data_IF_695377547401
#
_entry.id   IF_695377547401
#
_cell.length_a   1.000
_cell.length_b   1.000
_cell.length_c   1.000
_cell.angle_alpha   90.00
_cell.angle_beta   90.00
_cell.angle_gamma   90.00
#
_symmetry.space_group_name_H-M   'P 1'
#
loop_
_entity.id
_entity.type
_entity.pdbx_description
1 polymer ?
#
# COMPACT_ATOMS: atom_id res chain seq x y z
N UNK A 1 -32.63 12.46 -4.84
CA UNK A 1 -31.50 12.91 -5.50
C UNK A 1 -30.75 11.78 -4.57
N UNK A 2 -29.86 11.02 -6.00
CA UNK A 2 -29.17 10.63 -4.88
C UNK A 2 -28.21 10.66 -4.19
N UNK A 3 -28.53 9.88 -2.77
CA UNK A 3 -26.99 10.51 -1.73
C UNK A 3 -26.17 9.82 -1.58
N UNK A 4 -25.05 10.60 -1.07
CA UNK A 4 -23.84 9.64 -1.13
C UNK A 4 -23.61 9.02 -0.09
N UNK A 5 -22.93 7.63 -0.39
CA UNK A 5 -22.79 6.70 0.27
C UNK A 5 -21.19 7.39 1.12
N UNK A 6 -21.85 7.86 2.54
CA UNK A 6 -20.18 7.48 2.97
C UNK A 6 -19.47 6.27 3.39
N UNK A 7 -18.49 6.10 2.90
CA UNK A 7 -17.38 4.80 2.42
C UNK A 7 -16.73 5.57 3.50
N UNK A 8 -16.48 4.72 4.57
CA UNK A 8 -15.75 4.65 6.42
C UNK A 8 -14.33 4.09 5.60
N UNK A 9 -13.55 4.92 5.75
CA UNK A 9 -12.35 4.72 5.29
C UNK A 9 -11.21 4.12 6.24
N UNK A 10 -11.64 4.10 7.65
CA UNK A 10 -10.81 3.82 8.71
C UNK A 10 -10.40 2.59 9.01
N UNK A 11 -11.35 1.42 8.23
CA UNK A 11 -11.14 -0.04 8.24
C UNK A 11 -11.59 -0.65 6.63
N UNK A 12 -10.76 -1.56 6.39
CA UNK A 12 -10.93 -2.38 5.24
C UNK A 12 -10.96 -4.09 5.51
N UNK A 13 -11.53 -4.71 4.59
CA UNK A 13 -11.76 -6.13 5.02
C UNK A 13 -10.46 -6.90 4.54
N UNK A 14 -9.84 -7.38 5.36
CA UNK A 14 -8.43 -8.20 5.23
C UNK A 14 -9.12 -9.12 3.82
N UNK A 15 -9.94 -9.59 3.31
CA UNK A 15 -10.23 -9.96 1.85
C UNK A 15 -10.05 -9.06 0.99
N UNK A 16 -10.78 -7.57 0.92
CA UNK A 16 -10.13 -6.94 0.01
C UNK A 16 -8.86 -5.96 -0.17
N UNK A 17 -7.87 -6.37 0.76
CA UNK A 17 -6.67 -5.87 1.21
C UNK A 17 -5.60 -6.85 0.24
N UNK A 18 -5.85 -8.14 0.57
CA UNK A 18 -5.35 -9.15 0.18
C UNK A 18 -5.42 -9.57 -1.29
N UNK A 19 -6.72 -9.33 -1.88
CA UNK A 19 -6.98 -9.21 -3.48
C UNK A 19 -6.08 -8.01 -4.01
N UNK A 20 -6.24 -6.40 -3.44
CA UNK A 20 -5.06 -5.64 -4.05
C UNK A 20 -3.95 -6.36 -4.16
N UNK A 21 -3.15 -6.84 -3.04
CA UNK A 21 -2.22 -7.20 -2.90
C UNK A 21 -1.47 -8.54 -3.73
N UNK A 22 -2.42 -9.37 -3.61
CA UNK A 22 -2.56 -10.60 -4.95
C UNK A 22 -2.45 -9.82 -6.59
N UNK A 23 -3.37 -8.43 -7.10
CA UNK A 23 -3.19 -8.49 -8.17
C UNK A 23 -2.25 -7.18 -8.16
N UNK A 24 -1.74 -6.55 -7.16
CA UNK A 24 -1.07 -5.20 -7.56
C UNK A 24 0.44 -5.71 -7.37
N UNK A 25 1.82 -6.23 -8.32
CA UNK A 25 2.82 -6.40 -8.20
C UNK A 25 3.66 -5.02 -8.21
N UNK A 26 3.27 -3.71 -9.04
CA UNK A 26 4.39 -2.65 -9.08
C UNK A 26 3.49 -1.61 -8.18
N UNK A 27 4.28 -1.15 -7.22
CA UNK A 27 4.12 0.05 -6.51
C UNK A 27 5.14 1.20 -6.94
N UNK A 28 4.64 2.52 -7.41
CA UNK A 28 4.97 3.74 -6.83
C UNK A 28 5.04 3.90 -5.54
N UNK A 29 6.41 4.02 -4.81
CA UNK A 29 6.31 4.67 -3.45
C UNK A 29 7.21 6.33 -3.11
N UNK A 30 5.52 7.44 -3.49
CA UNK A 30 6.24 8.22 -3.35
C UNK A 30 6.51 9.09 -1.80
N UNK A 31 7.84 9.82 -1.53
CA UNK A 31 8.43 9.64 -0.22
C UNK A 31 9.05 8.67 0.08
N UNK A 32 9.70 8.20 -0.30
CA UNK A 32 10.60 6.87 -0.64
C UNK A 32 12.04 7.58 -0.35
N UNK A 33 12.27 7.32 1.06
CA UNK A 33 14.00 7.97 0.95
C UNK A 33 14.85 7.37 1.47
N UNK A 34 16.37 7.36 0.90
CA UNK A 34 17.38 6.49 1.07
C UNK A 34 17.64 6.60 2.50
N UNK A 35 17.30 7.49 3.44
CA UNK A 35 18.02 7.95 5.19
C UNK A 35 17.28 6.45 5.64
N UNK A 36 18.26 5.82 6.20
CA UNK A 36 17.76 4.29 6.73
C UNK A 36 16.83 4.45 8.09
N UNK A 37 16.98 5.87 8.96
CA UNK A 37 16.10 6.64 9.92
C UNK A 37 14.53 6.56 9.61
N UNK A 38 13.91 6.46 8.55
CA UNK A 38 12.53 6.53 7.63
C UNK A 38 11.54 5.54 7.77
N UNK A 39 10.47 5.31 8.40
CA UNK A 39 9.57 4.48 8.23
C UNK A 39 9.21 4.22 6.37
N UNK A 40 9.25 5.04 5.57
CA UNK A 40 9.38 4.88 4.40
C UNK A 40 10.66 3.81 4.16
N UNK A 41 11.44 3.65 4.21
CA UNK A 41 12.57 3.06 4.02
C UNK A 41 12.51 1.16 4.32
N UNK A 42 11.72 1.25 5.52
CA UNK A 42 11.57 -0.14 6.09
C UNK A 42 10.41 -0.15 5.25
N UNK A 43 9.63 0.10 4.68
CA UNK A 43 8.00 -0.32 4.21
C UNK A 43 8.50 -0.66 2.50
N UNK A 44 9.26 0.17 1.61
CA UNK A 44 10.14 -0.22 0.80
C UNK A 44 10.96 -1.31 0.59
N UNK A 45 11.86 -1.25 1.63
CA UNK A 45 12.92 -2.91 1.47
C UNK A 45 11.87 -3.89 2.17
N UNK A 46 10.65 -4.09 3.03
CA UNK A 46 9.99 -5.28 3.22
C UNK A 46 9.53 -5.54 2.02
N UNK A 47 8.68 -4.83 1.21
CA UNK A 47 7.89 -4.91 -0.13
C UNK A 47 8.60 -5.62 -1.42
N UNK A 48 10.07 -5.04 -1.19
CA UNK A 48 11.17 -5.19 -2.13
C UNK A 48 11.12 -7.15 -1.70
N UNK A 49 11.71 -7.06 -1.19
CA UNK A 49 11.77 -8.68 0.00
C UNK A 49 10.50 -9.47 -0.37
N UNK A 50 9.53 -9.31 -0.07
CA UNK A 50 8.49 -10.03 -0.59
C UNK A 50 7.37 -10.04 -2.45
N UNK A 51 8.58 -9.73 -3.42
CA UNK A 51 8.63 -9.80 -4.71
C UNK A 51 7.85 -8.70 -5.43
N UNK A 52 7.41 -7.01 -4.45
CA UNK A 52 7.15 -6.38 -5.05
C UNK A 52 7.90 -5.42 -6.30
N UNK A 53 7.44 -5.20 -7.45
CA UNK A 53 8.19 -3.84 -8.03
C UNK A 53 8.26 -2.46 -7.56
N UNK A 54 8.54 -2.46 -6.80
CA UNK A 54 9.12 -0.62 -6.40
C UNK A 54 9.75 0.29 -6.59
N UNK A 55 8.75 0.86 -7.28
CA UNK A 55 9.64 2.55 -8.46
C UNK A 55 9.87 3.67 -7.75
#
# INVERSE_FOLDING_TARGET
MPGFTYLDHNSYSDSYILQILRNVQNIAMVGASATWNRPSNFAMKYLLQKGFQVI
#
